data_IF_860087703232
#
_entry.id   IF_860087703232
#
_cell.length_a   1.000
_cell.length_b   1.000
_cell.length_c   1.000
_cell.angle_alpha   90.00
_cell.angle_beta   90.00
_cell.angle_gamma   90.00
#
_symmetry.space_group_name_H-M   'P 1'
#
loop_
_entity.id
_entity.type
_entity.pdbx_description
1 polymer ?
#
# COMPACT_ATOMS: atom_id res chain seq x y z
N UNK A 1 29.68 16.71 -31.04
CA UNK A 1 28.75 15.79 -30.82
C UNK A 1 27.81 15.21 -30.60
N UNK A 2 26.88 14.59 -30.37
CA UNK A 2 25.66 14.98 -30.13
C UNK A 2 25.08 14.51 -28.69
N UNK A 3 24.40 15.33 -27.53
CA UNK A 3 23.36 14.83 -26.38
C UNK A 3 22.75 13.77 -27.06
N UNK A 4 22.49 12.20 -26.28
CA UNK A 4 21.09 11.72 -26.07
C UNK A 4 20.67 11.50 -24.39
N UNK A 5 19.91 12.34 -24.31
CA UNK A 5 19.05 12.15 -23.18
C UNK A 5 17.91 10.90 -23.78
N UNK A 6 17.83 9.99 -22.38
CA UNK A 6 16.99 9.27 -22.34
C UNK A 6 16.08 9.04 -21.13
N UNK A 7 15.34 10.12 -20.90
CA UNK A 7 13.94 9.76 -20.87
C UNK A 7 12.88 9.18 -20.86
N UNK A 8 12.92 7.56 -20.54
CA UNK A 8 12.24 6.59 -20.32
C UNK A 8 10.57 7.15 -19.65
N UNK A 9 10.13 7.74 -20.08
CA UNK A 9 8.92 7.62 -19.79
C UNK A 9 7.54 6.76 -20.26
N UNK A 10 7.30 6.08 -18.80
CA UNK A 10 6.13 4.79 -19.10
C UNK A 10 4.73 5.78 -19.40
N UNK A 11 4.52 5.56 -20.88
CA UNK A 11 3.19 6.10 -20.88
C UNK A 11 2.10 4.87 -20.24
N UNK A 12 1.88 5.05 -18.90
CA UNK A 12 0.60 4.45 -18.46
C UNK A 12 -0.67 4.50 -19.37
N UNK A 13 -0.81 3.32 -19.96
CA UNK A 13 -2.05 3.59 -21.29
C UNK A 13 -3.09 3.82 -19.90
N UNK A 14 -3.89 5.14 -20.20
CA UNK A 14 -5.18 4.96 -19.49
C UNK A 14 -6.34 3.63 -19.43
N UNK A 15 -6.50 2.87 -18.31
CA UNK A 15 -7.48 1.93 -18.98
C UNK A 15 -8.71 2.15 -19.22
N UNK A 16 -8.85 1.48 -20.47
CA UNK A 16 -10.39 1.63 -21.14
C UNK A 16 -11.54 1.35 -20.33
N UNK A 17 -12.61 1.92 -20.01
CA UNK A 17 -14.16 1.74 -19.02
C UNK A 17 -14.22 -0.07 -19.62
N UNK A 18 -14.12 -0.55 -20.51
CA UNK A 18 -14.49 -2.12 -20.92
C UNK A 18 -13.34 -2.66 -19.56
N UNK A 19 -11.86 -2.41 -19.59
CA UNK A 19 -10.93 -3.07 -18.80
C UNK A 19 -11.10 -2.96 -17.64
N UNK A 20 -11.86 -1.65 -16.77
CA UNK A 20 -11.70 -1.49 -15.70
C UNK A 20 -13.14 -2.22 -15.49
N UNK A 21 -14.10 -2.48 -16.35
CA UNK A 21 -15.04 -3.59 -15.81
C UNK A 21 -14.84 -4.95 -15.59
N UNK A 22 -13.66 -5.27 -16.40
CA UNK A 22 -13.53 -6.67 -16.27
C UNK A 22 -12.59 -7.13 -15.14
N UNK A 23 -11.44 -5.87 -14.94
CA UNK A 23 -11.16 -5.59 -13.39
C UNK A 23 -12.07 -5.82 -12.13
N UNK A 24 -12.73 -5.17 -12.05
CA UNK A 24 -13.91 -4.62 -10.70
C UNK A 24 -15.29 -6.56 -10.78
N UNK A 25 -15.28 -6.37 -11.84
CA UNK A 25 -16.51 -7.39 -12.36
C UNK A 25 -17.84 -6.99 -12.11
N UNK A 26 -18.75 -7.63 -12.04
CA UNK A 26 -20.02 -7.07 -12.06
C UNK A 26 -20.67 -7.03 -10.61
N UNK A 27 -21.12 -6.05 -10.15
CA UNK A 27 -21.80 -5.69 -8.79
C UNK A 27 -23.48 -5.91 -8.52
N UNK A 28 -23.89 -6.20 -9.68
CA UNK A 28 -25.30 -6.03 -9.50
C UNK A 28 -26.22 -6.98 -8.51
N UNK A 29 -25.35 -8.44 -8.37
CA UNK A 29 -25.70 -9.24 -7.75
C UNK A 29 -25.21 -9.16 -6.13
N UNK A 30 -24.55 -8.05 -5.81
CA UNK A 30 -24.20 -8.07 -4.31
C UNK A 30 -25.33 -7.59 -3.35
N UNK A 31 -25.23 -8.48 -2.35
CA UNK A 31 -26.46 -8.90 -1.01
C UNK A 31 -26.53 -7.32 -0.99
N UNK A 32 -27.50 -7.03 -0.23
CA UNK A 32 -27.54 -5.70 0.73
C UNK A 32 -27.53 -5.99 1.87
N UNK A 33 -26.51 -4.86 2.61
CA UNK A 33 -26.03 -5.50 3.64
C UNK A 33 -27.37 -5.52 4.66
N UNK A 34 -26.96 -6.03 5.77
CA UNK A 34 -27.66 -6.04 7.40
C UNK A 34 -27.13 -5.33 8.22
N UNK A 35 -25.72 -4.71 8.18
CA UNK A 35 -25.11 -3.96 8.67
C UNK A 35 -24.72 -2.48 8.10
N UNK A 36 -23.21 -2.05 8.14
CA UNK A 36 -22.88 -1.20 7.67
C UNK A 36 -22.78 -0.95 5.79
N UNK A 37 -22.29 -2.30 5.51
CA UNK A 37 -22.23 -2.56 4.01
C UNK A 37 -21.40 -3.96 3.63
N UNK A 38 -21.92 -4.75 2.33
CA UNK A 38 -21.49 -5.74 2.14
C UNK A 38 -19.74 -5.84 1.18
N UNK A 39 -18.72 -6.31 1.56
CA UNK A 39 -17.62 -6.39 0.99
C UNK A 39 -18.05 -7.71 -0.27
N UNK A 40 -17.43 -7.99 -0.93
CA UNK A 40 -17.35 -8.95 -2.35
C UNK A 40 -15.63 -9.03 -2.13
N UNK A 41 -15.17 -10.34 -2.24
CA UNK A 41 -13.87 -10.46 -2.34
C UNK A 41 -13.63 -11.14 -4.17
N UNK A 42 -12.74 -10.43 -4.56
CA UNK A 42 -12.43 -10.75 -5.72
C UNK A 42 -10.89 -11.35 -5.73
N UNK A 43 -11.25 -12.75 -6.63
CA UNK A 43 -9.87 -13.60 -7.04
C UNK A 43 -9.28 -13.07 -8.39
N UNK A 44 -8.52 -12.27 -8.05
CA UNK A 44 -7.59 -11.56 -9.43
C UNK A 44 -6.07 -12.63 -9.16
N UNK A 45 -6.06 -13.63 -8.86
CA UNK A 45 -4.64 -13.95 -9.06
C UNK A 45 -4.11 -14.43 -10.16
N UNK A 46 -4.49 -13.97 -11.35
CA UNK A 46 -4.41 -14.26 -12.45
C UNK A 46 -4.52 -15.74 -13.04
N UNK A 47 -5.44 -16.39 -12.30
CA UNK A 47 -5.69 -18.12 -12.43
C UNK A 47 -4.61 -19.04 -11.78
N UNK A 48 -3.55 -18.03 -10.92
CA UNK A 48 -2.91 -18.85 -10.04
C UNK A 48 -3.50 -19.74 -9.33
N UNK A 49 -4.40 -19.31 -8.80
CA UNK A 49 -5.01 -20.02 -7.58
C UNK A 49 -6.91 -19.85 -7.88
N UNK A 50 -7.56 -21.04 -7.38
CA UNK A 50 -8.51 -21.36 -7.20
C UNK A 50 -9.26 -19.97 -6.17
N UNK A 51 -10.88 -19.87 -6.53
CA UNK A 51 -11.24 -19.10 -5.68
C UNK A 51 -11.56 -20.22 -3.81
N UNK A 52 -11.51 -21.56 -4.33
CA UNK A 52 -11.38 -22.66 -2.68
C UNK A 52 -9.68 -22.43 -2.09
N UNK A 53 -8.83 -21.23 -3.07
CA UNK A 53 -7.41 -21.61 -2.59
C UNK A 53 -7.33 -19.83 -1.93
N UNK A 54 -8.16 -18.93 -2.10
CA UNK A 54 -7.91 -17.44 -1.75
C UNK A 54 -9.24 -17.08 -1.08
N UNK A 55 -8.58 -17.30 0.54
CA UNK A 55 -9.16 -17.07 1.55
C UNK A 55 -8.93 -15.40 2.28
N UNK A 56 -10.07 -15.33 3.25
CA UNK A 56 -9.95 -14.04 3.85
C UNK A 56 -10.29 -14.29 5.43
N UNK A 57 -9.65 -13.79 6.26
CA UNK A 57 -9.70 -13.66 8.23
C UNK A 57 -10.25 -12.68 8.74
N UNK A 58 -11.52 -12.35 8.94
CA UNK A 58 -12.05 -10.90 9.36
C UNK A 58 -12.95 -11.08 10.71
N UNK A 59 -13.22 -10.76 11.82
CA UNK A 59 -14.13 -10.78 12.72
C UNK A 59 -13.84 -12.32 13.46
N UNK A 60 -12.83 -13.17 13.28
CA UNK A 60 -12.53 -14.77 13.90
C UNK A 60 -12.93 -15.63 12.86
N UNK A 61 -13.54 -15.11 11.93
CA UNK A 61 -14.02 -16.03 10.72
C UNK A 61 -13.12 -16.07 9.45
N UNK A 62 -12.77 -17.05 9.33
CA UNK A 62 -11.98 -17.56 8.24
C UNK A 62 -12.66 -18.59 6.45
N UNK A 63 -12.66 -17.86 5.80
CA UNK A 63 -13.57 -18.58 4.79
C UNK A 63 -12.88 -17.86 3.43
N UNK A 64 -12.68 -19.61 2.64
CA UNK A 64 -12.49 -19.05 1.00
C UNK A 64 -13.02 -18.22 0.62
N UNK A 65 -13.15 -17.93 -0.82
CA UNK A 65 -13.84 -17.26 -1.93
C UNK A 65 -14.99 -18.09 -2.40
N UNK A 66 -14.87 -19.19 -2.43
CA UNK A 66 -15.67 -20.06 -3.00
C UNK A 66 -17.01 -20.99 -2.02
N UNK A 67 -16.09 -20.60 -0.77
CA UNK A 67 -17.52 -20.82 0.45
C UNK A 67 -18.18 -19.83 0.80
N UNK A 68 -17.53 -18.58 1.26
CA UNK A 68 -18.28 -17.43 1.12
C UNK A 68 -17.54 -15.88 0.88
N UNK A 69 -18.14 -15.63 -0.40
CA UNK A 69 -17.52 -14.72 -1.21
C UNK A 69 -17.92 -13.05 -0.47
N UNK A 70 -18.87 -12.95 0.13
CA UNK A 70 -19.44 -11.64 0.42
C UNK A 70 -19.34 -11.64 2.02
N UNK A 71 -19.26 -10.86 2.61
CA UNK A 71 -19.49 -10.51 3.64
C UNK A 71 -19.86 -9.07 4.60
N UNK A 72 -20.90 -9.24 5.47
CA UNK A 72 -21.47 -8.28 5.50
C UNK A 72 -21.01 -7.77 7.02
N UNK A 73 -20.29 -6.35 6.94
CA UNK A 73 -19.79 -5.99 7.60
C UNK A 73 -20.28 -5.32 8.46
N UNK A 74 -19.83 -5.61 9.82
CA UNK A 74 -20.55 -4.80 11.25
C UNK A 74 -19.89 -3.60 11.52
N UNK A 75 -20.39 -2.50 12.83
CA UNK A 75 -19.20 -1.78 13.23
C UNK A 75 -17.94 -2.37 13.80
N UNK A 76 -17.29 -1.73 13.36
CA UNK A 76 -15.51 -1.88 13.79
C UNK A 76 -14.93 -1.00 14.20
N UNK A 77 -14.08 -1.00 15.32
CA UNK A 77 -12.73 -0.10 15.40
C UNK A 77 -11.13 -0.96 15.67
N UNK A 78 -10.35 -0.13 14.95
CA UNK A 78 -8.96 -0.95 14.47
C UNK A 78 -8.91 -2.42 14.03
N UNK A 79 -10.16 -2.48 13.03
CA UNK A 79 -9.50 -3.61 12.66
C UNK A 79 -9.32 -4.14 11.43
N UNK A 80 -8.71 -5.02 11.29
CA UNK A 80 -7.95 -5.81 10.34
C UNK A 80 -8.52 -6.64 9.33
N UNK A 81 -8.92 -6.80 7.93
CA UNK A 81 -8.89 -8.03 7.39
C UNK A 81 -7.89 -8.77 6.60
N UNK A 82 -7.25 -9.95 6.96
CA UNK A 82 -6.52 -10.37 6.48
C UNK A 82 -6.83 -11.50 4.96
N UNK A 83 -6.20 -11.92 3.75
CA UNK A 83 -6.01 -12.33 3.03
C UNK A 83 -5.08 -13.13 2.91
N UNK A 84 -5.59 -14.54 2.28
CA UNK A 84 -3.92 -15.47 2.20
C UNK A 84 -4.61 -16.22 1.12
N UNK A 85 -3.06 -16.73 0.16
CA UNK A 85 -3.25 -17.63 -0.69
C UNK A 85 -3.09 -18.85 -0.55
N UNK A 86 -3.54 -20.16 -1.09
CA UNK A 86 -2.82 -21.45 -0.92
C UNK A 86 -3.43 -22.34 0.32
N UNK A 87 -3.44 -21.21 1.34
CA UNK A 87 -4.08 -22.18 2.44
C UNK A 87 -4.48 -20.67 3.65
N UNK A 88 -5.28 -21.34 4.52
CA UNK A 88 -6.16 -20.15 5.47
C UNK A 88 -4.71 -19.66 6.10
N UNK A 89 -4.08 -20.13 6.48
CA UNK A 89 -2.81 -19.75 7.61
C UNK A 89 -1.43 -20.18 6.64
N UNK A 90 -1.57 -19.61 5.35
CA UNK A 90 -0.39 -19.52 4.70
C UNK A 90 0.50 -17.88 4.69
N UNK A 91 1.56 -18.30 4.61
CA UNK A 91 2.23 -17.33 4.81
C UNK A 91 2.29 -16.08 3.32
N UNK A 92 1.84 -16.47 2.35
CA UNK A 92 1.76 -15.08 1.53
C UNK A 92 -0.04 -14.71 2.04
N UNK A 93 0.56 -13.65 2.75
CA UNK A 93 -0.90 -12.95 3.29
C UNK A 93 -0.40 -11.39 3.67
N UNK A 94 -1.29 -10.78 3.80
CA UNK A 94 -1.39 -9.20 3.25
C UNK A 94 -2.71 -9.04 4.48
N UNK A 95 -3.40 -7.78 4.69
CA UNK A 95 -4.31 -6.93 5.10
C UNK A 95 -4.55 -5.85 4.42
N UNK A 96 -5.70 -5.43 4.82
CA UNK A 96 -6.64 -3.69 4.86
C UNK A 96 -6.65 -3.47 6.25
N UNK A 97 -6.69 -2.27 6.62
CA UNK A 97 -7.26 -1.47 8.21
C UNK A 97 -8.63 -1.28 7.93
N UNK A 98 -9.25 -1.14 8.50
CA UNK A 98 -10.99 -0.42 8.52
C UNK A 98 -10.94 0.23 9.97
N UNK A 99 -12.10 1.26 10.46
CA UNK A 99 -13.24 1.80 11.07
C UNK A 99 -14.56 1.62 10.09
N UNK A 100 -15.06 1.39 11.54
CA UNK A 100 -17.24 1.68 10.21
C UNK A 100 -17.44 2.32 11.91
N UNK A 101 -18.92 3.13 11.41
CA UNK A 101 -20.04 3.74 11.67
C UNK A 101 -20.94 2.96 11.83
N UNK A 102 -22.20 3.11 12.00
CA UNK A 102 -23.63 2.41 11.15
C UNK A 102 -23.52 3.34 9.88
N UNK A 103 -22.62 4.28 9.68
CA UNK A 103 -22.89 5.24 8.14
C UNK A 103 -21.52 5.53 7.91
N UNK A 104 -20.53 5.55 7.90
CA UNK A 104 -19.38 5.75 7.33
C UNK A 104 -18.27 4.43 7.45
N UNK A 105 -17.32 5.22 6.60
CA UNK A 105 -15.66 3.38 6.44
C UNK A 105 -15.21 4.39 6.31
N UNK A 106 -13.95 4.57 7.21
CA UNK A 106 -12.59 4.42 6.57
C UNK A 106 -11.67 3.03 6.82
N UNK A 107 -11.07 3.31 5.53
CA UNK A 107 -10.46 1.49 4.92
C UNK A 107 -8.96 2.36 3.66
N UNK A 108 -8.19 1.56 4.39
CA UNK A 108 -6.55 1.59 3.59
C UNK A 108 -6.21 0.10 3.07
N UNK A 109 -5.53 -0.15 2.23
CA UNK A 109 -4.25 -0.98 1.88
C UNK A 109 -3.21 -0.34 2.78
N UNK A 110 -1.91 -1.41 3.20
CA UNK A 110 -0.80 -0.69 3.45
C UNK A 110 0.37 -1.57 3.52
N UNK A 111 1.19 -0.75 3.84
CA UNK A 111 2.77 -0.99 3.39
C UNK A 111 3.74 -0.84 4.14
N UNK A 112 3.42 -0.38 5.36
CA UNK A 112 4.29 0.07 6.21
C UNK A 112 5.37 -1.13 7.15
N UNK A 113 4.30 -2.12 6.88
CA UNK A 113 5.05 -3.47 7.55
C UNK A 113 6.02 -4.14 6.32
N UNK A 114 5.49 -4.19 5.06
CA UNK A 114 5.55 -4.72 3.84
C UNK A 114 4.60 -5.23 2.89
N UNK A 115 4.77 -5.15 1.67
CA UNK A 115 4.10 -6.01 0.74
C UNK A 115 4.11 -7.68 0.60
N UNK A 116 2.97 -7.91 1.05
CA UNK A 116 2.98 -9.26 0.57
C UNK A 116 1.99 -9.80 -0.53
N UNK A 117 0.72 -9.20 -0.44
CA UNK A 117 -0.11 -9.79 -1.63
C UNK A 117 -0.67 -8.39 -2.26
N UNK A 118 -0.86 -8.70 -3.77
CA UNK A 118 -1.48 -7.38 -4.03
C UNK A 118 -2.55 -7.12 -3.80
N UNK A 119 -3.17 -5.87 -3.40
CA UNK A 119 -4.57 -5.39 -2.95
C UNK A 119 -5.18 -4.23 -3.54
N UNK A 120 -6.29 -4.30 -4.39
CA UNK A 120 -6.75 -3.21 -4.20
C UNK A 120 -8.26 -3.00 -4.07
N UNK A 121 -8.75 -1.87 -3.91
CA UNK A 121 -10.03 -1.60 -3.04
C UNK A 121 -10.83 -0.45 -3.98
N UNK A 122 -12.29 -0.93 -4.07
CA UNK A 122 -13.24 -0.47 -4.63
C UNK A 122 -14.15 0.07 -3.53
N UNK A 123 -14.78 1.38 -3.20
CA UNK A 123 -15.93 1.63 -2.15
C UNK A 123 -16.69 2.25 -3.20
N UNK A 124 -18.01 1.66 -2.98
CA UNK A 124 -19.19 2.50 -3.61
C UNK A 124 -20.28 3.07 -2.35
N UNK A 125 -20.66 4.16 -2.48
CA UNK A 125 -21.86 4.67 -1.57
C UNK A 125 -23.44 4.52 -2.20
N UNK A 126 -23.93 4.76 -1.01
CA UNK A 126 -25.72 4.56 -1.35
C UNK A 126 -25.95 6.15 -2.38
N UNK A 127 -25.18 7.03 -2.46
CA UNK A 127 -25.26 7.52 -3.51
C UNK A 127 -24.69 7.74 -4.75
N UNK A 128 -24.05 6.52 -4.76
CA UNK A 128 -23.42 6.42 -6.30
C UNK A 128 -22.01 6.93 -5.85
N UNK A 129 -20.99 7.78 -4.64
CA UNK A 129 -20.15 8.55 -4.90
C UNK A 129 -18.83 6.91 -5.02
N UNK A 130 -17.92 7.03 -5.54
CA UNK A 130 -17.24 6.30 -6.07
C UNK A 130 -15.45 6.38 -5.43
N UNK A 131 -14.32 6.16 -4.47
CA UNK A 131 -13.18 5.85 -5.15
C UNK A 131 -12.30 4.23 -4.88
N UNK A 132 -11.07 4.39 -5.94
CA UNK A 132 -10.44 3.17 -5.76
C UNK A 132 -8.94 3.37 -5.04
N UNK A 133 -8.34 2.53 -4.44
CA UNK A 133 -7.09 2.66 -4.11
C UNK A 133 -6.17 1.38 -4.36
N UNK A 134 -4.81 1.24 -3.69
CA UNK A 134 -4.13 0.02 -4.11
C UNK A 134 -3.21 -0.09 -5.25
N UNK A 135 -3.17 -0.89 -5.29
CA UNK A 135 -2.10 -1.55 -6.69
C UNK A 135 -2.69 -1.34 -8.33
N UNK A 136 -2.32 -1.28 -8.96
CA UNK A 136 -2.89 -0.38 -10.30
C UNK A 136 -3.19 -2.18 -10.97
N UNK A 137 -3.98 -2.06 -11.85
CA UNK A 137 -4.00 -3.59 -12.98
C UNK A 137 -2.82 -3.92 -13.63
N UNK A 138 -2.23 -2.78 -13.79
CA UNK A 138 -0.45 -3.18 -14.14
C UNK A 138 0.20 -4.00 -13.59
N UNK A 139 0.23 -3.93 -12.41
CA UNK A 139 0.54 -4.67 -10.77
C UNK A 139 0.21 -5.97 -10.85
N UNK A 140 -1.28 -6.18 -10.82
CA UNK A 140 -1.74 -7.28 -11.09
C UNK A 140 -1.68 -7.78 -12.08
N UNK A 141 -1.43 -7.41 -13.40
CA UNK A 141 -1.03 -8.42 -14.50
C UNK A 141 -0.07 -8.62 -14.65
N UNK A 142 1.47 -8.74 -13.77
CA UNK A 142 2.48 -9.22 -13.50
C UNK A 142 2.47 -10.42 -12.78
N UNK A 143 3.15 -11.33 -12.64
CA UNK A 143 3.80 -12.46 -12.32
C UNK A 143 4.18 -11.84 -10.23
N UNK A 144 4.02 -12.50 -9.38
CA UNK A 144 5.14 -11.58 -8.10
C UNK A 144 6.43 -12.52 -8.29
N UNK A 145 7.10 -13.03 -9.26
CA UNK A 145 8.46 -12.55 -9.75
C UNK A 145 8.66 -11.80 -10.28
N UNK A 146 7.87 -10.87 -11.61
CA UNK A 146 7.91 -9.91 -12.31
C UNK A 146 8.03 -8.76 -11.20
N UNK A 147 6.98 -8.24 -10.46
CA UNK A 147 6.88 -7.23 -9.61
C UNK A 147 7.66 -7.21 -8.30
N UNK A 148 8.55 -8.60 -7.71
CA UNK A 148 9.19 -8.54 -7.26
C UNK A 148 11.02 -7.72 -7.76
N UNK A 149 11.21 -8.20 -9.03
CA UNK A 149 11.82 -7.89 -9.59
C UNK A 149 12.11 -6.74 -10.16
N UNK A 150 11.13 -5.69 -10.48
CA UNK A 150 10.23 -4.72 -10.54
C UNK A 150 11.24 -3.73 -9.59
N UNK A 151 11.04 -4.05 -8.36
CA UNK A 151 11.35 -3.51 -7.18
C UNK A 151 12.50 -3.32 -7.41
N UNK A 152 13.65 -4.65 -7.32
CA UNK A 152 15.21 -4.61 -7.08
C UNK A 152 15.62 -3.37 -8.10
N UNK A 153 14.84 -3.52 -9.48
CA UNK A 153 15.20 -3.20 -10.93
C UNK A 153 14.86 -1.12 -10.56
N UNK A 154 14.16 -0.92 -9.79
CA UNK A 154 13.33 0.57 -9.62
C UNK A 154 14.04 1.31 -8.31
N UNK A 155 14.85 -0.08 -6.62
CA UNK A 155 15.17 1.10 -6.05
C UNK A 155 16.98 0.70 -5.89
N UNK A 156 17.12 1.75 -4.94
CA UNK A 156 18.62 2.12 -5.16
C UNK A 156 19.03 0.60 -4.30
N UNK A 157 20.77 0.54 -4.52
CA UNK A 157 21.61 -1.06 -3.75
C UNK A 157 21.00 -1.10 -2.03
N UNK A 158 20.88 0.17 -1.97
CA UNK A 158 20.46 -0.39 0.03
C UNK A 158 18.83 -0.83 0.45
N UNK A 159 18.08 -0.64 -0.91
CA UNK A 159 16.82 -1.35 -0.72
C UNK A 159 16.62 -2.95 -1.42
N UNK A 160 17.44 -3.13 -2.63
CA UNK A 160 17.24 -4.29 -3.07
C UNK A 160 17.27 -5.21 -2.75
N UNK A 161 17.68 -5.56 -1.23
CA UNK A 161 18.08 -6.90 -0.50
C UNK A 161 16.59 -7.03 0.15
N UNK A 162 15.63 -6.12 0.16
CA UNK A 162 14.53 -6.35 0.87
C UNK A 162 13.51 -7.32 0.09
N UNK A 163 13.81 -7.26 -1.30
CA UNK A 163 13.37 -8.56 -2.28
C UNK A 163 13.44 -9.95 -1.72
N UNK A 164 14.76 -10.00 -0.60
CA UNK A 164 15.01 -11.45 -0.55
C UNK A 164 14.98 -11.70 0.69
N UNK A 165 14.89 -10.87 1.77
CA UNK A 165 15.21 -10.86 3.13
C UNK A 165 14.22 -12.12 3.75
N UNK A 166 12.57 -12.29 3.32
CA UNK A 166 11.20 -12.64 3.14
C UNK A 166 11.15 -13.10 2.07
N UNK A 167 11.68 -13.01 1.02
CA UNK A 167 11.25 -14.16 -0.13
C UNK A 167 10.86 -15.44 -0.06
N UNK A 168 10.27 -16.06 -0.60
CA UNK A 168 8.58 -15.90 -1.88
C UNK A 168 7.79 -14.91 -0.85
N UNK A 169 8.11 -14.91 0.14
CA UNK A 169 6.74 -14.15 0.96
C UNK A 169 6.02 -12.97 1.01
N UNK A 170 7.28 -12.05 1.19
CA UNK A 170 6.99 -10.47 1.13
C UNK A 170 8.47 -9.88 0.79
N UNK A 171 8.20 -8.43 0.52
CA UNK A 171 8.97 -7.30 0.68
C UNK A 171 9.24 -6.62 1.69
N UNK A 172 9.72 -6.99 2.99
CA UNK A 172 9.26 -5.78 4.63
C UNK A 172 9.83 -4.48 3.60
N UNK A 173 8.79 -3.51 4.83
CA UNK A 173 9.53 -2.36 5.09
C UNK A 173 10.94 -2.16 5.30
N UNK A 174 11.72 -0.72 5.35
CA UNK A 174 12.60 -0.52 5.72
C UNK A 174 12.99 -0.49 7.35
N UNK A 175 11.67 0.11 7.93
CA UNK A 175 11.67 -0.22 9.66
C UNK A 175 11.50 -1.15 9.49
N UNK A 176 11.04 -2.40 9.24
CA UNK A 176 11.26 -3.94 9.39
C UNK A 176 12.36 -4.95 9.15
N UNK A 177 13.20 -4.15 8.81
CA UNK A 177 14.21 -5.01 7.99
C UNK A 177 15.85 -4.68 9.20
N UNK A 178 16.55 -5.34 9.62
CA UNK A 178 17.63 -5.43 10.18
C UNK A 178 18.78 -4.39 9.33
N UNK A 179 18.65 -4.34 8.50
CA UNK A 179 20.30 -3.59 7.52
C UNK A 179 19.37 -1.82 8.45
N UNK A 180 18.96 -1.41 8.58
CA UNK A 180 18.35 -0.08 8.95
C UNK A 180 17.99 -0.13 10.47
N UNK A 181 17.91 -0.95 10.95
CA UNK A 181 18.18 -0.62 12.28
C UNK A 181 19.62 -0.56 13.14
N UNK A 182 19.35 -0.09 14.42
CA UNK A 182 20.97 0.09 15.19
C UNK A 182 22.16 -1.23 14.89
N UNK A 183 23.18 -0.81 14.44
CA UNK A 183 24.04 -2.08 14.05
C UNK A 183 23.84 -2.80 12.83
N UNK A 184 22.54 -2.03 12.11
CA UNK A 184 22.67 -2.69 10.63
C UNK A 184 23.44 -2.06 9.68
N UNK A 185 24.08 -2.23 8.52
CA UNK A 185 24.54 -2.31 7.53
C UNK A 185 24.58 -0.86 6.97
N UNK A 186 22.81 -0.24 7.10
CA UNK A 186 22.28 1.06 6.57
C UNK A 186 22.21 1.76 7.88
N UNK A 187 22.29 1.37 9.02
CA UNK A 187 21.62 2.58 10.17
C UNK A 187 21.99 4.17 10.31
N UNK A 188 22.86 4.41 9.19
CA UNK A 188 23.22 5.36 9.01
C UNK A 188 22.76 6.33 8.10
N UNK A 189 21.97 5.36 7.14
CA UNK A 189 21.44 6.00 5.71
C UNK A 189 20.79 7.63 5.75
N UNK A 190 20.04 7.84 7.07
CA UNK A 190 19.74 9.21 7.10
C UNK A 190 20.33 10.33 7.41
N UNK A 191 21.25 9.94 8.14
CA UNK A 191 21.83 10.37 9.79
C UNK A 191 22.36 11.84 9.16
N UNK A 192 23.37 11.56 8.01
CA UNK A 192 24.04 12.96 7.81
C UNK A 192 22.83 14.18 6.95
N UNK A 193 21.91 13.76 6.67
CA UNK A 193 20.57 14.61 6.33
C UNK A 193 19.98 15.09 7.32
N UNK A 194 19.20 14.21 8.03
CA UNK A 194 18.54 14.38 8.99
C UNK A 194 19.44 15.80 10.01
N UNK A 195 20.70 15.32 10.19
CA UNK A 195 21.75 17.03 10.93
C UNK A 195 22.23 17.95 9.84
N UNK A 196 21.72 17.63 9.03
CA UNK A 196 21.71 19.10 8.18
C UNK A 196 20.59 19.93 8.11
N UNK A 197 19.35 19.12 8.58
CA UNK A 197 17.94 19.99 8.73
C UNK A 197 17.55 20.16 10.64
N UNK A 198 18.46 20.09 11.41
CA UNK A 198 18.45 20.46 12.51
C UNK A 198 18.06 18.81 13.26
N UNK A 199 18.12 18.20 12.75
CA UNK A 199 17.47 16.56 13.41
C UNK A 199 18.43 15.50 13.03
N UNK A 200 19.72 15.92 13.76
CA UNK A 200 20.89 15.27 14.07
C UNK A 200 21.17 13.57 14.69
N UNK A 201 20.00 13.41 15.70
CA UNK A 201 19.21 12.89 16.76
C UNK A 201 18.40 11.51 16.20
N UNK A 202 17.60 12.11 15.17
CA UNK A 202 16.41 11.34 15.38
C UNK A 202 17.07 10.17 14.15
N UNK A 203 16.85 9.01 14.54
CA UNK A 203 17.74 7.52 14.05
C UNK A 203 17.29 6.95 12.56
N UNK A 204 18.10 6.93 11.65
CA UNK A 204 17.39 6.51 10.13
C UNK A 204 16.21 5.13 10.80
N UNK A 205 16.30 4.58 11.28
CA UNK A 205 14.92 3.66 11.92
C UNK A 205 13.84 4.28 12.44
N UNK A 206 14.04 5.09 13.00
CA UNK A 206 13.25 6.14 13.56
C UNK A 206 12.58 6.83 12.18
N UNK A 207 13.25 7.44 11.68
CA UNK A 207 12.54 8.31 10.17
C UNK A 207 11.72 7.05 9.17
N UNK A 208 12.23 6.01 9.40
CA UNK A 208 11.19 4.80 8.77
C UNK A 208 9.95 4.51 8.88
N UNK A 209 10.67 4.65 10.55
CA UNK A 209 9.39 3.91 11.49
C UNK A 209 8.45 5.57 11.96
N UNK A 210 8.75 6.31 11.60
CA UNK A 210 8.31 7.47 11.98
C UNK A 210 7.60 7.28 13.68
N UNK A 211 8.70 6.82 14.60
CA UNK A 211 8.99 6.47 15.54
C UNK A 211 10.11 7.39 16.67
N UNK A 212 10.82 7.36 17.71
CA UNK A 212 11.04 8.16 18.50
C UNK A 212 10.86 9.66 18.44
N UNK A 213 11.80 10.35 18.14
CA UNK A 213 11.76 12.23 18.50
C UNK A 213 10.83 12.20 17.01
N UNK A 214 10.41 11.32 16.23
CA UNK A 214 9.58 11.91 15.25
C UNK A 214 8.35 11.27 15.72
N UNK A 215 7.67 10.53 16.59
CA UNK A 215 6.48 10.14 16.55
C UNK A 215 5.62 10.96 16.66
N UNK A 216 5.21 12.06 17.10
CA UNK A 216 4.51 12.94 17.63
C UNK A 216 4.48 14.27 16.40
N UNK A 217 5.27 14.09 15.47
CA UNK A 217 5.32 15.26 14.04
C UNK A 217 4.88 14.74 12.76
N UNK A 218 4.03 14.46 12.03
CA UNK A 218 3.92 13.94 11.10
C UNK A 218 4.81 13.97 9.44
N UNK A 219 4.32 15.99 10.03
CA UNK A 219 4.67 16.50 9.27
C UNK A 219 6.37 16.78 8.48
N UNK A 220 6.73 16.37 10.11
CA UNK A 220 8.70 15.97 9.84
C UNK A 220 9.19 14.73 9.24
N UNK A 221 8.54 13.84 9.53
CA UNK A 221 8.51 11.99 9.16
C UNK A 221 8.26 12.31 8.37
N UNK A 222 7.25 13.22 7.45
CA UNK A 222 6.88 12.62 6.08
C UNK A 222 7.73 13.26 5.67
N UNK A 223 8.59 14.59 5.33
CA UNK A 223 9.32 15.62 5.10
C UNK A 223 10.81 15.00 4.81
N UNK A 224 11.00 14.44 6.34
CA UNK A 224 12.66 13.22 6.09
C UNK A 224 12.05 12.31 5.07
N UNK A 225 11.28 11.27 5.51
CA UNK A 225 11.28 9.79 4.39
C UNK A 225 11.25 10.26 2.49
N UNK A 226 10.68 11.90 2.43
CA UNK A 226 10.19 12.48 1.16
C UNK A 226 11.74 13.11 0.61
N UNK A 227 12.46 13.19 1.66
CA UNK A 227 13.46 14.41 1.50
C UNK A 227 13.27 15.30 0.92
N UNK A 228 12.30 16.20 1.79
CA UNK A 228 11.94 17.36 1.39
C UNK A 228 12.03 18.39 2.91
N UNK A 229 12.59 17.65 4.10
CA UNK A 229 12.84 18.42 4.82
C UNK A 229 13.54 19.84 4.87
N UNK A 230 14.60 20.03 4.43
CA UNK A 230 15.31 20.52 4.01
C UNK A 230 14.75 22.19 3.29
N UNK A 231 13.80 22.04 2.56
CA UNK A 231 12.43 23.11 1.91
C UNK A 231 11.80 23.81 2.89
N UNK A 232 11.61 24.94 2.85
CA UNK A 232 10.20 25.69 3.60
C UNK A 232 9.36 24.75 3.86
N UNK A 233 8.56 24.47 5.22
CA UNK A 233 7.41 23.60 5.23
C UNK A 233 6.07 23.87 4.61
N UNK A 234 6.06 25.03 3.87
CA UNK A 234 4.98 25.06 2.94
C UNK A 234 5.27 24.21 1.81
N UNK A 235 6.57 23.76 1.50
CA UNK A 235 6.70 22.70 -0.07
C UNK A 235 6.71 21.56 0.64
N UNK A 236 6.59 21.15 1.84
CA UNK A 236 6.19 19.51 2.47
C UNK A 236 5.16 19.07 1.82
N UNK A 237 4.28 19.54 1.51
CA UNK A 237 3.31 19.11 0.37
C UNK A 237 3.01 18.47 -1.27
N UNK A 238 4.17 19.14 -1.31
CA UNK A 238 4.20 19.54 -2.76
C UNK A 238 5.22 18.01 -3.32
N UNK A 239 3.81 17.00 -4.08
CA UNK A 239 4.01 15.86 -4.29
C UNK A 239 5.13 15.96 -5.46
N UNK A 240 5.24 17.40 -6.54
CA UNK A 240 6.32 17.04 -7.43
C UNK A 240 7.83 17.11 -6.66
N UNK A 241 8.26 17.49 -5.48
CA UNK A 241 9.52 17.54 -5.32
C UNK A 241 9.78 16.66 -4.12
N UNK A 242 9.08 14.95 -4.12
CA UNK A 242 9.22 14.01 -3.14
C UNK A 242 10.21 12.97 -3.95
N UNK A 243 11.02 12.79 -3.16
CA UNK A 243 12.02 11.51 -3.82
C UNK A 243 13.25 11.86 -4.75
N UNK A 244 13.24 13.06 -5.21
CA UNK A 244 14.16 13.45 -6.04
C UNK A 244 15.71 13.10 -5.62
N UNK A 245 15.84 13.35 -4.75
CA UNK A 245 17.40 12.86 -4.04
C UNK A 245 17.73 11.94 -2.45
N UNK A 246 18.42 11.78 -2.72
CA UNK A 246 19.01 10.39 -2.07
C UNK A 246 19.30 11.31 -0.86
N UNK A 247 19.33 11.00 0.56
CA UNK A 247 18.61 9.47 1.02
C UNK A 247 17.26 10.10 1.24
N UNK A 248 16.43 8.95 0.54
CA UNK A 248 15.02 9.09 0.89
C UNK A 248 14.43 7.82 0.90
N UNK A 249 12.66 7.82 1.19
CA UNK A 249 12.31 6.63 1.70
C UNK A 249 12.08 5.87 0.18
N UNK A 250 12.77 4.93 -0.65
CA UNK A 250 12.40 4.93 -2.30
C UNK A 250 11.79 3.32 -2.53
N UNK A 251 11.95 2.66 -0.79
CA UNK A 251 11.01 1.54 -0.89
C UNK A 251 8.91 2.28 -0.91
N UNK A 252 9.06 3.55 -0.09
CA UNK A 252 7.32 3.94 -0.02
C UNK A 252 7.46 4.81 -1.21
N UNK A 253 8.14 5.43 -2.03
CA UNK A 253 8.68 5.81 -3.47
C UNK A 253 8.23 4.59 -4.57
N UNK A 254 8.38 3.84 -4.68
CA UNK A 254 8.10 2.16 -5.46
C UNK A 254 6.87 2.35 -5.50
N UNK A 255 6.13 2.04 -4.34
CA UNK A 255 4.26 1.71 -4.07
C UNK A 255 4.00 2.70 -4.50
N UNK A 256 4.20 4.45 -4.26
CA UNK A 256 3.05 5.11 -4.87
C UNK A 256 3.27 5.26 -6.49
N UNK A 257 4.36 4.76 -7.05
CA UNK A 257 4.69 4.40 -8.22
C UNK A 257 3.70 3.52 -9.24
N UNK A 258 3.63 2.84 -8.37
CA UNK A 258 2.79 1.43 -8.27
C UNK A 258 1.29 1.05 -8.02
N UNK A 259 0.97 2.54 -7.43
CA UNK A 259 -0.50 2.53 -6.91
C UNK A 259 -1.64 3.46 -7.49
N UNK A 260 -2.46 3.23 -7.41
CA UNK A 260 -3.91 3.75 -7.92
C UNK A 260 -3.78 5.35 -7.58
N UNK A 261 -3.81 6.53 -8.51
CA UNK A 261 -3.50 7.77 -8.29
C UNK A 261 -2.37 8.26 -7.48
N UNK A 262 -1.16 7.12 -7.52
CA UNK A 262 -0.01 7.41 -6.45
C UNK A 262 -0.28 7.56 -5.08
N UNK A 263 -1.60 7.02 -4.78
CA UNK A 263 -1.50 6.69 -2.82
C UNK A 263 -1.56 5.71 -2.74
N UNK A 264 -0.10 5.19 -1.48
CA UNK A 264 0.05 4.26 -1.14
C UNK A 264 0.30 4.47 0.37
N UNK A 265 0.34 3.63 1.51
CA UNK A 265 0.53 3.94 2.62
C UNK A 265 1.74 3.17 3.13
N UNK A 266 3.17 3.80 1.98
CA UNK A 266 4.26 3.51 2.31
C UNK A 266 5.19 3.21 3.30
N UNK A 267 4.63 4.44 4.51
CA UNK A 267 5.30 4.71 5.98
C UNK A 267 4.05 4.88 6.78
N UNK A 268 4.49 5.28 8.39
CA UNK A 268 3.11 5.37 9.12
C UNK A 268 2.73 6.90 8.57
N UNK A 269 3.53 7.55 8.53
CA UNK A 269 3.09 9.22 7.95
C UNK A 269 2.76 9.38 6.82
N UNK A 270 2.54 8.76 5.59
CA UNK A 270 2.19 8.86 4.28
C UNK A 270 1.01 9.88 4.00
N UNK A 271 -0.08 10.10 4.88
CA UNK A 271 -1.22 10.69 5.08
C UNK A 271 -0.88 12.30 5.65
N UNK A 272 0.37 12.44 6.35
CA UNK A 272 0.74 13.88 6.36
C UNK A 272 0.42 14.85 5.45
N UNK A 273 0.43 14.63 4.01
CA UNK A 273 0.26 15.23 3.00
C UNK A 273 -0.95 14.55 1.84
N UNK A 274 -2.07 14.30 2.41
CA UNK A 274 -3.16 13.10 1.69
C UNK A 274 -2.61 12.10 0.89
N UNK A 275 -0.87 11.63 1.24
CA UNK A 275 -0.62 10.66 -0.21
C UNK A 275 -0.59 9.33 0.74
N UNK A 276 -1.00 8.57 1.04
CA UNK A 276 -1.64 7.44 1.70
C UNK A 276 -2.73 6.60 1.21
N UNK A 277 -3.03 5.24 0.83
CA UNK A 277 -4.20 4.71 0.32
C UNK A 277 -5.32 4.92 0.70
N UNK A 278 -5.09 5.79 2.10
CA UNK A 278 -6.90 5.86 2.70
C UNK A 278 -7.87 6.53 2.13
N UNK A 279 -9.25 6.37 1.97
CA UNK A 279 -10.23 6.73 1.70
C UNK A 279 -11.63 6.15 2.48
N UNK A 280 -12.41 7.63 2.60
CA UNK A 280 -13.20 7.48 3.52
C UNK A 280 -14.71 7.93 3.19
N UNK A 281 -15.64 7.71 3.17
CA UNK A 281 -16.86 7.39 2.77
C UNK A 281 -18.12 7.45 3.84
N UNK A 282 -19.31 8.57 3.83
CA UNK A 282 -20.29 8.70 4.28
C UNK A 282 -21.56 7.33 3.48
N UNK A 283 -22.10 6.94 3.99
CA UNK A 283 -23.34 5.98 3.60
C UNK A 283 -22.84 4.98 2.64
N UNK A 284 -21.58 4.11 2.70
CA UNK A 284 -21.43 2.82 2.28
C UNK A 284 -22.30 2.03 1.46
N UNK A 285 -22.50 1.21 0.81
CA UNK A 285 -23.25 0.45 -0.12
C UNK A 285 -22.43 -0.88 0.21
N UNK A 286 -21.21 -0.97 -0.55
CA UNK A 286 -20.60 -2.20 -1.13
C UNK A 286 -18.87 -1.70 -1.18
N UNK A 287 -18.30 -2.93 -0.07
CA UNK A 287 -16.58 -2.36 -1.60
C UNK A 287 -16.37 -3.92 -1.86
N UNK A 288 -15.61 -3.34 -3.11
CA UNK A 288 -14.91 -4.80 -3.75
C UNK A 288 -13.30 -4.77 -3.59
N UNK A 289 -13.02 -5.85 -3.25
CA UNK A 289 -11.57 -5.91 -2.59
C UNK A 289 -11.01 -7.13 -3.85
N UNK A 290 -10.03 -6.50 -4.60
CA UNK A 290 -8.97 -7.89 -5.37
C UNK A 290 -7.89 -8.34 -4.60
N UNK A 291 -7.92 -9.19 -4.52
CA UNK A 291 -6.79 -9.94 -4.15
C UNK A 291 -5.72 -10.63 -5.09
N UNK A 292 -4.80 -9.93 -5.03
CA UNK A 292 -3.73 -10.56 -6.57
C UNK A 292 -2.52 -11.28 -6.18
N UNK A 293 -2.02 -11.61 -6.97
CA UNK A 293 -0.89 -12.59 -7.20
C UNK A 293 0.15 -11.74 -8.04
#
# INVERSE_FOLDING_TARGET
MAAATVAAGLSLAVPTAASAAGFWGNTSGIPVSSHVMTFKVLNRTNGKYPDSKVFWTFNGQTHSIAEKRYVDVPVVTAARMYFHLGSPNSQYSDFIEMNTTSSWIGVNTTRVDGFGLKLALRVHTKGGAEATVGETQAVFNQTRNATFQEFVNNVPAQFKHLAKVQAPYRIPAPSKDAAFQPGGRYQNYFKKYAASVGHGNVSTSDIFACAGAVANNAALCGALNRHVAQLNQSKWGDTSLYYKKAPANYYARFWHNHAIGHKAYGFPYDDAADQSSYIAFNNPKYMLIAVGW
#
